data_IF_820480086398
#
_entry.id   IF_820480086398
#
_cell.length_a   1.000
_cell.length_b   1.000
_cell.length_c   1.000
_cell.angle_alpha   90.00
_cell.angle_beta   90.00
_cell.angle_gamma   90.00
#
_symmetry.space_group_name_H-M   'P 1'
#
loop_
_entity.id
_entity.type
_entity.pdbx_description
1 polymer ?
#
# COMPACT_ATOMS: atom_id res chain seq x y z
N UNK A 1 -29.85 -60.95 51.19
CA UNK A 1 -28.69 -59.43 51.51
C UNK A 1 -27.47 -59.97 50.74
N UNK A 2 -27.66 -59.06 49.44
CA UNK A 2 -27.39 -59.18 48.18
C UNK A 2 -25.62 -59.22 48.11
N UNK A 3 -24.74 -59.86 48.14
CA UNK A 3 -23.73 -59.66 47.92
C UNK A 3 -23.17 -58.89 46.92
N UNK A 4 -23.62 -59.22 45.31
CA UNK A 4 -23.59 -58.61 44.04
C UNK A 4 -23.51 -57.02 44.21
N UNK A 5 -24.33 -56.22 45.51
CA UNK A 5 -24.52 -55.10 45.24
C UNK A 5 -22.67 -54.52 45.72
N UNK A 6 -21.79 -55.09 45.97
CA UNK A 6 -20.57 -54.37 46.23
C UNK A 6 -19.56 -53.92 45.35
N UNK A 7 -20.00 -55.20 44.22
CA UNK A 7 -18.61 -54.98 43.14
C UNK A 7 -18.98 -53.41 42.07
N UNK A 8 -20.30 -52.88 41.93
CA UNK A 8 -20.61 -52.14 41.25
C UNK A 8 -19.94 -50.70 41.75
N UNK A 9 -19.95 -51.02 43.10
CA UNK A 9 -19.05 -49.43 43.72
C UNK A 9 -17.70 -49.28 43.27
N UNK A 10 -17.44 -50.37 43.10
CA UNK A 10 -15.66 -50.51 42.82
C UNK A 10 -15.28 -49.59 41.80
N UNK A 11 -16.41 -49.93 40.99
CA UNK A 11 -16.60 -49.41 39.14
C UNK A 11 -16.63 -47.79 38.64
N UNK A 12 -17.31 -47.06 39.55
CA UNK A 12 -17.63 -46.44 39.83
C UNK A 12 -16.79 -44.72 40.69
N UNK A 13 -15.55 -45.11 40.37
CA UNK A 13 -14.59 -44.33 40.91
C UNK A 13 -13.10 -44.63 40.44
N UNK A 14 -13.15 -44.44 38.77
CA UNK A 14 -11.54 -44.99 38.19
C UNK A 14 -11.80 -43.56 37.92
N UNK A 15 -11.65 -42.07 38.40
CA UNK A 15 -11.26 -40.95 38.56
C UNK A 15 -10.03 -41.01 36.91
N UNK A 16 -10.23 -41.37 35.83
CA UNK A 16 -9.90 -41.42 34.81
C UNK A 16 -8.83 -39.85 34.61
N UNK A 17 -7.83 -39.83 34.96
CA UNK A 17 -6.82 -38.11 35.08
C UNK A 17 -6.87 -38.09 34.10
N UNK A 18 -7.40 -37.21 33.37
CA UNK A 18 -7.00 -36.81 31.75
C UNK A 18 -5.99 -35.97 31.85
N UNK A 19 -4.80 -36.57 31.22
CA UNK A 19 -3.64 -36.00 31.61
C UNK A 19 -3.40 -34.98 30.51
N UNK A 20 -3.66 -33.82 30.50
CA UNK A 20 -3.73 -32.57 29.78
C UNK A 20 -2.31 -32.21 29.80
N UNK A 21 -1.64 -32.54 28.44
CA UNK A 21 -0.36 -31.98 28.71
C UNK A 21 -0.54 -30.52 28.69
N UNK A 22 -0.32 -29.39 29.73
CA UNK A 22 -0.70 -28.38 29.28
C UNK A 22 0.70 -27.69 28.22
N UNK A 23 0.25 -26.61 27.58
CA UNK A 23 1.34 -25.29 27.06
C UNK A 23 2.46 -25.03 28.21
N UNK A 24 3.26 -25.12 28.15
CA UNK A 24 4.58 -24.57 29.35
C UNK A 24 4.92 -23.30 29.36
N UNK A 25 4.95 -22.26 29.98
CA UNK A 25 5.58 -21.27 30.05
C UNK A 25 6.60 -21.00 29.03
N UNK A 26 7.58 -21.73 29.27
CA UNK A 26 8.89 -21.78 28.09
C UNK A 26 8.89 -21.97 26.80
N UNK A 27 7.84 -22.93 25.86
CA UNK A 27 7.51 -22.22 25.08
C UNK A 27 6.77 -21.31 24.57
N UNK A 28 6.20 -20.93 25.42
CA UNK A 28 5.63 -19.44 24.98
C UNK A 28 6.44 -18.24 24.49
N UNK A 29 7.71 -18.31 25.75
CA UNK A 29 8.83 -17.68 25.64
C UNK A 29 9.67 -17.43 24.76
N UNK A 30 9.68 -18.31 24.38
CA UNK A 30 11.23 -19.33 23.30
C UNK A 30 10.43 -18.17 22.04
N UNK A 31 9.14 -18.40 21.33
CA UNK A 31 8.10 -18.00 20.65
C UNK A 31 8.24 -16.84 20.72
N UNK A 32 7.41 -16.22 21.79
CA UNK A 32 7.92 -14.67 21.49
C UNK A 32 9.60 -13.43 21.37
N UNK A 33 9.87 -14.54 21.90
CA UNK A 33 11.53 -13.71 21.92
C UNK A 33 12.21 -14.31 20.14
N UNK A 34 11.84 -15.19 19.65
CA UNK A 34 12.34 -14.90 18.21
C UNK A 34 11.45 -14.42 17.37
N UNK A 35 10.11 -14.66 17.45
CA UNK A 35 9.32 -13.16 16.65
C UNK A 35 9.57 -12.00 17.01
N UNK A 36 10.21 -11.63 18.12
CA UNK A 36 10.67 -10.19 18.51
C UNK A 36 12.03 -10.18 18.05
N UNK A 37 12.75 -10.82 17.66
CA UNK A 37 14.37 -10.78 16.85
C UNK A 37 13.96 -10.60 15.54
N UNK A 38 13.18 -11.54 14.76
CA UNK A 38 12.49 -11.41 13.45
C UNK A 38 12.25 -9.99 13.45
N UNK A 39 10.60 -9.93 13.80
CA UNK A 39 10.01 -8.02 13.88
C UNK A 39 10.87 -7.15 14.01
N UNK A 40 11.89 -6.76 14.46
CA UNK A 40 13.11 -6.03 14.95
C UNK A 40 13.65 -5.67 13.94
N UNK A 41 14.24 -7.03 12.89
CA UNK A 41 14.88 -6.49 10.94
C UNK A 41 13.87 -6.20 10.13
N UNK A 42 12.41 -6.92 10.44
CA UNK A 42 11.45 -6.76 8.78
C UNK A 42 10.95 -5.45 9.10
N UNK A 43 10.85 -5.19 9.88
CA UNK A 43 9.49 -3.90 10.34
C UNK A 43 10.63 -2.66 9.18
N UNK A 44 11.72 -2.11 9.82
CA UNK A 44 12.21 -1.25 8.88
C UNK A 44 11.99 -1.38 7.57
N UNK A 45 12.74 -2.68 6.70
CA UNK A 45 12.70 -3.24 5.87
C UNK A 45 10.81 -3.01 5.26
N UNK A 46 10.04 -2.84 5.46
CA UNK A 46 8.63 -3.23 5.02
C UNK A 46 8.31 -2.03 5.18
N UNK A 47 8.40 -1.37 6.12
CA UNK A 47 8.05 0.43 5.75
C UNK A 47 8.70 1.27 4.21
N UNK A 48 9.81 0.72 4.13
CA UNK A 48 10.50 1.28 3.06
C UNK A 48 10.15 0.37 1.45
N UNK A 49 9.93 -0.52 1.50
CA UNK A 49 9.55 -1.73 0.61
C UNK A 49 7.72 -0.84 0.54
N UNK A 50 6.81 -0.91 1.75
CA UNK A 50 5.72 0.09 1.20
C UNK A 50 5.55 1.62 0.75
N UNK A 51 6.99 2.24 0.89
CA UNK A 51 6.26 3.07 0.88
C UNK A 51 7.13 3.51 -0.90
N UNK A 52 8.31 2.32 -1.50
CA UNK A 52 8.67 2.27 -2.87
C UNK A 52 7.14 1.97 -3.41
N UNK A 53 6.47 0.87 -3.11
CA UNK A 53 5.36 0.56 -4.10
C UNK A 53 4.23 1.35 -4.03
N UNK A 54 4.22 2.41 -3.06
CA UNK A 54 3.22 3.81 -3.23
C UNK A 54 3.84 4.46 -4.56
N UNK A 55 4.95 4.69 -4.21
CA UNK A 55 5.65 5.43 -5.38
C UNK A 55 5.21 5.22 -6.75
N UNK A 56 5.97 4.04 -6.95
CA UNK A 56 5.85 3.41 -8.36
C UNK A 56 4.57 3.32 -8.46
N UNK A 57 3.14 3.09 -7.69
CA UNK A 57 1.72 2.70 -7.69
C UNK A 57 1.07 4.79 -8.39
N UNK A 58 1.87 5.74 -7.93
CA UNK A 58 1.67 6.79 -7.96
C UNK A 58 2.39 7.04 -9.63
N UNK A 59 3.50 7.19 -9.97
CA UNK A 59 3.99 7.15 -11.29
C UNK A 59 3.20 6.63 -12.29
N UNK A 60 2.69 5.18 -11.80
CA UNK A 60 2.08 4.37 -12.89
C UNK A 60 0.61 5.31 -13.06
N UNK A 61 0.29 5.48 -12.13
CA UNK A 61 -1.24 6.55 -12.47
C UNK A 61 -1.24 7.92 -12.82
N UNK A 62 0.36 8.58 -12.74
CA UNK A 62 0.80 9.92 -13.49
C UNK A 62 0.73 9.36 -14.89
N UNK A 63 1.19 8.38 -15.03
CA UNK A 63 1.65 7.74 -16.94
C UNK A 63 0.15 7.21 -17.24
N UNK A 64 -1.36 7.08 -16.51
CA UNK A 64 -2.14 6.72 -17.26
C UNK A 64 -2.99 8.20 -17.36
N UNK A 65 -3.07 8.98 -16.56
CA UNK A 65 -3.41 10.25 -16.85
C UNK A 65 -2.76 10.73 -17.61
N UNK A 66 -1.83 11.01 -18.04
CA UNK A 66 -0.92 11.48 -19.25
C UNK A 66 -1.09 11.03 -20.22
N UNK A 67 -1.57 9.58 -20.62
CA UNK A 67 -2.03 8.94 -21.83
C UNK A 67 -3.71 9.52 -22.36
N UNK A 68 -4.03 9.43 -20.96
CA UNK A 68 -6.20 10.00 -20.79
C UNK A 68 -6.31 11.46 -21.46
N UNK A 69 -5.04 11.87 -21.06
CA UNK A 69 -5.22 13.26 -21.14
C UNK A 69 -4.85 13.69 -22.84
N UNK A 70 -4.02 13.28 -23.37
CA UNK A 70 -3.16 13.10 -24.42
C UNK A 70 -4.51 12.46 -25.69
N UNK A 71 -4.97 11.49 -25.44
CA UNK A 71 -6.33 11.02 -25.87
C UNK A 71 -7.33 12.03 -26.17
N UNK A 72 -7.76 12.53 -25.08
CA UNK A 72 -8.55 13.56 -24.98
C UNK A 72 -8.54 14.89 -25.95
N UNK A 73 -7.11 15.27 -25.65
CA UNK A 73 -6.57 16.54 -26.34
C UNK A 73 -6.41 15.75 -28.66
N UNK A 74 -6.83 14.94 -28.24
CA UNK A 74 -6.27 14.21 -29.98
C UNK A 74 -7.81 14.38 -30.42
N UNK A 75 -8.51 13.84 -29.68
CA UNK A 75 -10.09 14.00 -30.15
C UNK A 75 -10.69 15.51 -30.07
N UNK A 76 -10.33 16.43 -29.40
CA UNK A 76 -10.91 17.78 -28.95
C UNK A 76 -9.54 18.49 -29.94
N UNK A 77 -8.64 17.98 -30.40
CA UNK A 77 -7.67 19.26 -30.99
C UNK A 77 -8.29 20.00 -32.09
N UNK A 78 -9.87 19.40 -32.55
CA UNK A 78 -10.62 20.68 -33.18
C UNK A 78 -11.31 21.74 -32.41
N UNK A 79 -10.84 21.88 -31.31
CA UNK A 79 -11.53 23.08 -30.67
C UNK A 79 -10.50 24.17 -30.60
N UNK A 80 -11.14 25.91 -30.48
CA UNK A 80 -10.09 26.02 -30.28
C UNK A 80 -9.43 26.57 -28.96
N UNK A 81 -10.52 25.85 -28.02
CA UNK A 81 -10.12 26.47 -26.72
C UNK A 81 -9.71 25.50 -25.91
N UNK A 82 -8.39 25.22 -25.22
CA UNK A 82 -8.13 23.90 -24.22
C UNK A 82 -8.85 24.33 -23.02
N UNK A 83 -9.75 23.44 -22.65
CA UNK A 83 -10.32 23.65 -21.10
C UNK A 83 -10.07 22.65 -20.10
N UNK A 84 -9.10 23.18 -19.38
CA UNK A 84 -8.67 22.18 -18.53
C UNK A 84 -9.65 21.76 -17.51
N UNK A 85 -10.97 22.38 -17.17
CA UNK A 85 -12.39 21.62 -16.36
C UNK A 85 -12.86 20.49 -16.81
N UNK A 86 -12.78 20.78 -18.84
CA UNK A 86 -13.28 19.62 -19.12
C UNK A 86 -12.20 18.29 -19.49
N UNK A 87 -11.43 18.37 -19.41
CA UNK A 87 -9.85 17.31 -19.08
C UNK A 87 -10.62 16.45 -17.37
N UNK A 88 -10.75 17.72 -16.47
CA UNK A 88 -10.57 16.89 -15.35
C UNK A 88 -11.86 16.91 -15.15
N UNK A 89 -13.31 16.69 -15.54
CA UNK A 89 -14.33 15.89 -15.75
C UNK A 89 -13.68 14.72 -16.44
N UNK A 90 -13.41 14.85 -17.62
CA UNK A 90 -13.15 13.79 -18.17
C UNK A 90 -12.44 12.98 -17.20
N UNK A 91 -11.32 12.91 -17.03
CA UNK A 91 -10.93 12.12 -16.05
C UNK A 91 -11.84 11.44 -15.13
N UNK A 92 -12.36 12.64 -14.07
CA UNK A 92 -13.10 11.76 -13.60
C UNK A 92 -14.21 10.80 -13.79
N UNK A 93 -14.97 10.77 -14.88
CA UNK A 93 -15.75 9.90 -15.67
C UNK A 93 -14.82 8.54 -16.04
N UNK A 94 -13.41 8.84 -16.45
CA UNK A 94 -12.90 7.61 -16.78
C UNK A 94 -12.56 6.49 -15.46
N UNK A 95 -12.28 7.30 -13.93
CA UNK A 95 -12.70 7.23 -13.07
C UNK A 95 -13.82 6.23 -11.93
N UNK A 96 -14.91 6.50 -12.87
CA UNK A 96 -16.04 6.31 -11.98
C UNK A 96 -16.68 7.27 -11.11
N UNK A 97 -16.40 8.57 -11.52
CA UNK A 97 -16.66 9.89 -11.06
C UNK A 97 -16.06 10.34 -9.94
N UNK A 98 -14.75 9.81 -9.94
CA UNK A 98 -14.15 10.06 -8.83
C UNK A 98 -12.88 10.77 -9.01
N UNK A 99 -11.82 11.44 -8.56
CA UNK A 99 -10.33 12.00 -8.48
C UNK A 99 -8.90 10.76 -7.76
N UNK A 100 -8.89 10.35 -9.00
CA UNK A 100 -7.35 9.51 -8.32
C UNK A 100 -6.86 10.40 -7.41
N UNK A 101 -6.77 9.53 -6.31
CA UNK A 101 -5.49 10.46 -4.93
C UNK A 101 -4.30 9.59 -5.12
N UNK A 102 -3.00 9.91 -4.74
CA UNK A 102 -1.90 9.66 -4.43
C UNK A 102 -1.86 8.48 -3.15
N UNK A 103 -1.47 7.64 -2.87
CA UNK A 103 -1.10 6.44 -2.33
C UNK A 103 -0.04 6.69 -1.81
N UNK A 104 1.03 7.44 -1.70
CA UNK A 104 2.23 7.75 -1.29
C UNK A 104 1.65 9.22 -0.45
N UNK A 105 1.34 10.18 -1.13
CA UNK A 105 0.90 11.08 0.08
C UNK A 105 -0.76 11.63 -0.19
N UNK A 106 -0.90 10.81 0.75
CA UNK A 106 -2.60 11.02 1.72
C UNK A 106 -3.39 11.91 1.04
N UNK A 107 -4.20 11.67 0.62
CA UNK A 107 -5.25 12.66 0.07
C UNK A 107 -4.74 13.72 -0.78
N UNK A 108 -3.63 13.82 -1.26
CA UNK A 108 -3.28 14.66 -2.40
C UNK A 108 -3.83 13.81 -3.68
N UNK A 109 -4.38 15.19 -4.35
CA UNK A 109 -5.03 14.78 -5.78
C UNK A 109 -3.79 14.77 -6.92
N UNK A 110 -4.07 14.28 -8.05
CA UNK A 110 -2.71 14.48 -9.33
C UNK A 110 -3.66 15.53 -10.30
N UNK A 111 -2.65 16.86 -10.28
CA UNK A 111 -3.16 17.58 -11.51
C UNK A 111 -2.55 17.82 -12.87
N UNK A 112 -3.37 18.01 -13.92
CA UNK A 112 -3.01 17.26 -14.71
C UNK A 112 -2.67 18.70 -15.85
N UNK A 113 -1.58 19.14 -16.49
CA UNK A 113 -1.50 19.79 -17.19
C UNK A 113 -0.84 19.40 -18.92
N UNK A 114 -1.56 20.12 -19.77
CA UNK A 114 -1.22 19.97 -21.33
C UNK A 114 -0.59 21.15 -21.42
N UNK A 115 0.62 21.02 -22.44
CA UNK A 115 0.74 21.99 -22.81
C UNK A 115 1.94 21.85 -24.46
N UNK A 116 1.10 21.98 -25.84
CA UNK A 116 1.52 21.71 -27.29
C UNK A 116 1.28 20.37 -27.28
N UNK A 117 0.34 19.14 -26.55
CA UNK A 117 0.25 18.20 -26.91
C UNK A 117 0.86 16.61 -26.16
N UNK A 118 1.65 17.93 -25.43
CA UNK A 118 2.03 16.95 -23.56
C UNK A 118 1.50 17.31 -22.71
N UNK A 119 1.62 16.27 -22.33
CA UNK A 119 0.88 15.99 -20.87
C UNK A 119 1.85 15.72 -19.67
N UNK A 120 1.78 17.02 -18.95
CA UNK A 120 2.74 16.68 -17.69
C UNK A 120 1.79 16.49 -16.21
N UNK A 121 1.81 15.49 -15.59
CA UNK A 121 1.16 15.24 -14.65
C UNK A 121 1.99 15.83 -13.01
N UNK A 122 1.30 16.23 -12.17
CA UNK A 122 2.04 17.17 -10.94
C UNK A 122 0.69 16.50 -10.17
N UNK A 123 2.11 16.43 -9.28
CA UNK A 123 1.90 15.77 -7.25
C UNK A 123 2.26 16.57 -6.41
N UNK A 124 1.10 17.80 -5.85
CA UNK A 124 2.48 18.91 -5.28
C UNK A 124 3.52 19.61 -6.16
N UNK A 125 4.61 19.51 -5.69
CA UNK A 125 5.71 19.66 -6.32
C UNK A 125 7.03 18.47 -7.14
N UNK A 126 6.21 17.62 -7.29
CA UNK A 126 6.66 16.33 -8.36
C UNK A 126 5.72 16.57 -9.55
N UNK A 127 6.80 16.29 -10.32
CA UNK A 127 6.09 16.99 -12.05
C UNK A 127 6.51 15.02 -12.31
N UNK A 128 5.97 14.42 -13.08
CA UNK A 128 5.73 13.57 -14.20
C UNK A 128 5.35 13.76 -15.74
N UNK A 129 6.75 13.36 -15.75
CA UNK A 129 6.90 13.85 -17.76
C UNK A 129 7.19 12.48 -18.41
N UNK A 130 6.17 12.50 -19.78
CA UNK A 130 6.11 11.21 -19.99
C UNK A 130 7.26 10.53 -21.04
N UNK A 131 8.02 11.97 -20.99
CA UNK A 131 8.86 11.49 -22.43
C UNK A 131 10.45 10.85 -21.55
N UNK A 132 10.28 9.82 -21.18
CA UNK A 132 11.11 8.65 -21.37
C UNK A 132 12.46 8.43 -20.23
N UNK A 133 12.06 9.42 -18.89
CA UNK A 133 12.84 8.41 -17.69
C UNK A 133 12.73 7.96 -16.85
N UNK A 134 12.11 7.18 -16.73
CA UNK A 134 11.59 5.97 -15.22
C UNK A 134 13.52 6.24 -15.09
N UNK A 135 13.97 7.65 -14.11
CA UNK A 135 14.75 7.08 -13.65
C UNK A 135 14.64 5.94 -12.36
N UNK A 136 14.92 4.94 -12.95
CA UNK A 136 15.19 3.62 -11.86
C UNK A 136 16.34 3.97 -11.09
N UNK A 137 17.40 4.59 -10.96
CA UNK A 137 18.42 5.40 -10.52
C UNK A 137 17.82 6.34 -9.51
N UNK A 138 16.29 6.89 -9.27
CA UNK A 138 15.92 7.67 -8.30
C UNK A 138 15.31 6.43 -7.26
N UNK A 139 15.96 5.49 -7.22
CA UNK A 139 15.51 4.74 -5.83
C UNK A 139 16.76 3.80 -5.61
N UNK A 140 18.05 4.41 -5.69
CA UNK A 140 19.45 4.95 -5.25
C UNK A 140 19.02 5.36 -3.80
N UNK A 141 18.90 4.33 -2.89
CA UNK A 141 18.94 4.58 -1.64
C UNK A 141 20.64 4.60 -1.33
N UNK A 142 20.75 6.08 -1.17
CA UNK A 142 22.31 6.66 -0.56
C UNK A 142 21.72 8.49 -0.77
N UNK A 143 21.55 8.55 0.38
CA UNK A 143 21.61 10.41 0.93
C UNK A 143 21.24 11.53 0.78
N UNK A 144 21.87 12.79 1.46
CA UNK A 144 21.59 13.81 1.40
C UNK A 144 20.55 14.07 2.94
N UNK A 145 20.64 13.95 3.65
CA UNK A 145 20.37 15.29 4.14
C UNK A 145 19.65 16.36 4.15
N UNK A 146 18.99 17.38 4.74
CA UNK A 146 17.69 18.24 4.06
C UNK A 146 18.46 19.79 3.52
N UNK A 147 18.89 19.55 2.54
CA UNK A 147 19.34 21.38 2.67
C UNK A 147 18.38 22.35 2.50
N UNK A 148 17.65 23.21 3.29
CA UNK A 148 16.90 24.65 3.10
C UNK A 148 16.97 25.28 2.04
N UNK A 149 15.96 26.06 1.48
CA UNK A 149 15.12 26.49 0.60
C UNK A 149 15.71 28.15 0.99
N UNK A 150 16.57 28.56 0.67
CA UNK A 150 16.54 30.29 1.20
C UNK A 150 16.01 30.85 0.17
N UNK A 151 14.79 32.19 0.38
CA UNK A 151 14.12 32.92 -0.60
C UNK A 151 14.96 33.81 -1.57
#
# INVERSE_FOLDING_TARGET
MDYYSFERTKMMLEYKKNKNRGFTLIELVAVITLLMLLASLALPKYTEIVDKQRLKTDASTAVQLASIAETWYLENKTSSTFDVSKLTDHIKKVYGGIEPKSQYLKDKTFSVSLNDGKATVKLESIEFVKDGIFNEASIETTDLTPTPVEE
#
